data_IF_970432790474
#
_entry.id   IF_970432790474
#
_cell.length_a   1.000
_cell.length_b   1.000
_cell.length_c   1.000
_cell.angle_alpha   90.00
_cell.angle_beta   90.00
_cell.angle_gamma   90.00
#
_symmetry.space_group_name_H-M   'P 1'
#
loop_
_entity.id
_entity.type
_entity.pdbx_description
1 polymer ?
2 polymer ?
3 non-polymer ?
4 water ?
#
# COMPACT_ATOMS: atom_id res chain seq x y z
N UNK A 14 10.26 -13.83 3.60
CA UNK A 14 8.99 -13.61 2.95
C UNK A 14 8.49 -15.04 2.81
N UNK A 15 7.21 -15.31 2.95
CA UNK A 15 6.60 -16.56 2.52
C UNK A 15 5.17 -16.16 2.18
N UNK A 16 4.49 -17.03 1.45
CA UNK A 16 3.04 -16.97 1.41
C UNK A 16 2.48 -17.53 2.71
N UNK A 17 1.17 -17.40 2.87
CA UNK A 17 0.43 -17.91 4.02
C UNK A 17 0.77 -17.20 5.32
N UNK A 18 2.00 -17.23 5.87
CA UNK A 18 2.29 -16.40 7.01
C UNK A 18 3.62 -16.73 7.67
N UNK A 19 4.36 -15.69 8.04
CA UNK A 19 5.67 -15.82 8.69
C UNK A 19 5.59 -16.31 10.13
N UNK A 20 4.56 -17.03 10.57
CA UNK A 20 4.11 -17.06 11.96
C UNK A 20 3.91 -15.68 12.58
N UNK A 21 4.93 -14.85 12.74
CA UNK A 21 4.80 -13.49 13.24
C UNK A 21 4.08 -12.49 12.33
N UNK A 22 3.70 -12.82 11.08
CA UNK A 22 3.45 -11.73 10.14
C UNK A 22 2.06 -11.20 10.34
N UNK A 23 1.94 -9.93 10.01
CA UNK A 23 0.67 -9.28 9.89
C UNK A 23 -0.07 -9.35 11.22
N UNK A 24 0.68 -9.56 12.33
CA UNK A 24 0.07 -9.52 13.65
C UNK A 24 0.83 -8.43 14.37
N UNK A 25 0.13 -7.31 14.46
CA UNK A 25 0.74 -6.11 14.97
C UNK A 25 0.97 -6.29 16.47
N UNK A 26 2.20 -6.06 16.93
CA UNK A 26 2.60 -5.95 18.34
C UNK A 26 1.62 -5.24 19.29
N UNK A 27 1.41 -3.95 19.05
CA UNK A 27 0.57 -3.17 19.95
C UNK A 27 -0.93 -3.54 20.00
N UNK A 28 -1.42 -4.49 19.20
CA UNK A 28 -2.86 -4.76 19.04
C UNK A 28 -2.97 -6.25 19.15
N UNK A 29 -2.51 -6.93 18.11
CA UNK A 29 -2.76 -8.36 17.93
C UNK A 29 -2.28 -9.19 19.09
N UNK A 30 -1.00 -8.93 19.30
CA UNK A 30 -0.28 -9.54 20.37
C UNK A 30 -0.76 -9.02 21.73
N UNK A 31 -1.15 -7.74 21.82
CA UNK A 31 -1.57 -7.18 23.07
C UNK A 31 -3.05 -7.30 23.39
N UNK A 32 -3.79 -8.16 22.67
CA UNK A 32 -5.18 -8.51 22.95
C UNK A 32 -6.09 -7.31 22.67
N UNK A 33 -5.73 -6.46 21.71
CA UNK A 33 -6.45 -5.22 21.51
C UNK A 33 -6.78 -4.94 20.05
N UNK A 34 -8.03 -4.60 19.87
CA UNK A 34 -8.49 -4.14 18.58
C UNK A 34 -8.28 -2.63 18.47
N UNK A 35 -7.86 -2.21 17.28
CA UNK A 35 -7.75 -0.80 16.96
C UNK A 35 -9.11 -0.14 16.77
N UNK A 36 -9.11 1.15 16.43
CA UNK A 36 -10.37 1.85 16.32
C UNK A 36 -11.26 1.57 15.10
N UNK A 37 -10.78 1.23 13.89
CA UNK A 37 -11.63 1.14 12.71
C UNK A 37 -11.66 -0.25 12.09
N UNK A 38 -11.45 -1.21 12.97
CA UNK A 38 -11.23 -2.59 12.60
C UNK A 38 -12.60 -3.31 12.48
N UNK A 39 -13.61 -2.95 13.27
CA UNK A 39 -14.91 -3.61 13.18
C UNK A 39 -15.72 -3.14 11.96
N UNK A 40 -15.22 -2.15 11.24
CA UNK A 40 -15.84 -1.64 10.02
C UNK A 40 -15.66 -2.70 8.96
N UNK A 41 -14.41 -3.24 8.94
CA UNK A 41 -13.99 -4.34 8.09
C UNK A 41 -14.77 -5.59 8.50
N UNK A 42 -14.64 -6.03 9.77
CA UNK A 42 -15.35 -7.23 10.26
C UNK A 42 -16.85 -7.18 10.00
N UNK A 43 -17.51 -6.05 10.23
CA UNK A 43 -18.81 -5.79 9.64
C UNK A 43 -18.95 -5.94 8.14
N UNK A 44 -18.04 -5.45 7.30
CA UNK A 44 -18.23 -5.55 5.87
C UNK A 44 -18.30 -7.00 5.39
N UNK A 45 -17.72 -7.96 6.15
CA UNK A 45 -17.85 -9.39 5.88
C UNK A 45 -19.19 -10.02 6.27
N UNK A 46 -19.80 -9.80 7.45
CA UNK A 46 -21.05 -10.52 7.78
C UNK A 46 -22.25 -9.94 7.03
N UNK A 47 -22.09 -8.71 6.56
CA UNK A 47 -23.04 -8.09 5.66
C UNK A 47 -22.81 -8.47 4.20
N UNK A 48 -21.73 -9.18 3.90
CA UNK A 48 -21.43 -9.62 2.55
C UNK A 48 -21.81 -11.07 2.42
N UNK A 49 -20.88 -11.89 2.94
CA UNK A 49 -20.70 -13.32 2.76
C UNK A 49 -19.83 -13.70 1.55
N UNK B 1 -4.29 10.83 2.16
CA UNK B 1 -5.49 10.03 2.18
C UNK B 1 -6.62 11.08 2.21
N UNK B 2 -7.55 10.96 1.25
CA UNK B 2 -8.72 11.85 1.14
C UNK B 2 -9.66 11.13 2.08
N UNK B 3 -10.27 11.93 2.98
CA UNK B 3 -11.15 11.48 4.04
C UNK B 3 -10.44 10.57 5.05
N UNK B 4 -9.19 10.90 5.36
CA UNK B 4 -8.45 10.17 6.37
C UNK B 4 -8.76 10.69 7.77
N UNK B 5 -8.61 9.78 8.71
CA UNK B 5 -8.43 10.14 10.11
C UNK B 5 -7.02 9.71 10.55
N UNK B 6 -6.39 10.47 11.47
CA UNK B 6 -5.09 10.10 12.05
C UNK B 6 -5.04 8.64 12.55
N UNK B 7 -3.88 8.11 12.34
CA UNK B 7 -3.56 6.77 12.76
C UNK B 7 -3.13 6.83 14.20
N UNK B 8 -3.65 5.86 14.94
CA UNK B 8 -2.97 5.29 16.11
C UNK B 8 -1.52 4.90 15.83
N UNK B 9 -0.65 5.33 16.74
CA UNK B 9 0.76 4.92 16.79
C UNK B 9 0.80 3.42 16.76
N UNK B 10 1.50 2.91 15.76
CA UNK B 10 1.62 1.47 15.59
C UNK B 10 0.63 0.78 14.68
N UNK B 11 -0.34 1.47 14.05
CA UNK B 11 -1.38 0.79 13.26
C UNK B 11 -0.89 0.10 11.98
N UNK B 12 0.10 0.62 11.22
CA UNK B 12 0.61 -0.04 10.02
C UNK B 12 2.11 -0.22 10.24
N UNK B 13 2.61 -1.18 11.02
CA UNK B 13 4.03 -1.25 11.35
C UNK B 13 4.91 -1.73 10.19
N UNK B 14 4.28 -2.34 9.21
CA UNK B 14 4.87 -2.59 7.91
C UNK B 14 4.98 -1.32 7.07
N UNK B 15 4.44 -0.15 7.45
CA UNK B 15 4.51 0.97 6.56
C UNK B 15 5.93 1.57 6.52
N UNK B 16 6.48 1.48 5.31
CA UNK B 16 7.75 2.12 4.95
C UNK B 16 7.38 3.41 4.21
N UNK B 17 8.36 4.34 4.08
CA UNK B 17 8.22 5.61 3.37
C UNK B 17 9.35 5.81 2.36
N UNK B 18 9.13 6.17 1.08
CA UNK B 18 10.21 6.36 0.09
C UNK B 18 10.67 7.80 -0.02
N UNK B 19 11.98 8.05 -0.09
CA UNK B 19 12.51 9.39 0.05
C UNK B 19 13.66 9.68 -0.91
N UNK B 20 13.79 10.91 -1.41
CA UNK B 20 14.77 11.21 -2.42
C UNK B 20 16.02 11.55 -1.60
N UNK B 21 17.23 11.16 -2.04
CA UNK B 21 18.42 11.38 -1.22
C UNK B 21 18.81 12.82 -0.97
N UNK B 22 18.52 13.62 -1.99
CA UNK B 22 18.89 15.01 -2.02
C UNK B 22 18.27 15.59 -3.25
N UNK B 23 17.50 16.67 -3.15
CA UNK B 23 16.94 17.19 -1.89
C UNK B 23 15.86 16.32 -1.27
N UNK B 24 15.47 16.54 -0.04
CA UNK B 24 14.78 15.53 0.72
C UNK B 24 13.30 15.25 0.59
N UNK B 25 12.67 14.80 -0.51
CA UNK B 25 11.22 14.59 -0.41
C UNK B 25 10.73 13.16 -0.29
N UNK B 26 9.61 12.94 0.43
CA UNK B 26 8.70 11.80 0.29
C UNK B 26 8.21 11.62 -1.14
N UNK B 27 8.31 10.39 -1.64
CA UNK B 27 7.91 10.09 -2.99
C UNK B 27 6.75 9.11 -3.04
N UNK B 28 6.59 8.15 -2.14
CA UNK B 28 5.55 7.10 -2.28
C UNK B 28 5.46 6.38 -0.92
N UNK B 29 4.34 5.76 -0.56
CA UNK B 29 4.37 4.74 0.47
C UNK B 29 5.04 3.49 -0.08
N UNK B 30 5.21 2.53 0.80
CA UNK B 30 5.74 1.22 0.46
C UNK B 30 5.48 0.29 1.65
N UNK B 31 5.61 -1.03 1.56
CA UNK B 31 5.44 -1.89 2.71
C UNK B 31 6.61 -2.85 2.90
N UNK B 32 6.79 -3.28 4.16
CA UNK B 32 7.94 -4.06 4.57
C UNK B 32 7.24 -5.39 4.58
N UNK B 33 7.67 -6.29 3.69
CA UNK B 33 7.14 -7.66 3.71
C UNK B 33 8.11 -8.72 4.24
N UNK B 34 9.42 -8.37 4.28
CA UNK B 34 10.48 -9.08 4.99
C UNK B 34 11.45 -8.12 5.66
N UNK B 35 12.37 -8.61 6.49
CA UNK B 35 13.46 -7.79 7.04
C UNK B 35 14.50 -7.28 5.99
N UNK B 36 14.19 -7.33 4.70
CA UNK B 36 15.16 -7.47 3.63
C UNK B 36 14.54 -6.72 2.40
N UNK B 37 13.19 -6.86 2.21
CA UNK B 37 12.46 -6.37 1.04
C UNK B 37 11.25 -5.45 1.30
N UNK B 38 11.13 -4.42 0.46
CA UNK B 38 10.03 -3.48 0.48
C UNK B 38 9.29 -3.60 -0.83
N UNK B 39 7.97 -3.70 -0.74
CA UNK B 39 7.08 -3.77 -1.89
C UNK B 39 6.50 -2.38 -2.19
N UNK B 40 6.27 -2.02 -3.44
CA UNK B 40 5.78 -0.70 -3.76
C UNK B 40 5.26 -0.74 -5.19
N UNK B 41 4.75 0.38 -5.70
CA UNK B 41 4.19 0.49 -7.04
C UNK B 41 5.29 0.72 -8.02
N UNK B 42 5.30 0.12 -9.21
CA UNK B 42 6.43 0.33 -10.14
C UNK B 42 6.58 1.77 -10.55
N UNK B 43 5.44 2.48 -10.63
CA UNK B 43 5.41 3.89 -11.00
C UNK B 43 6.13 4.75 -10.00
N UNK B 44 6.54 4.24 -8.84
CA UNK B 44 7.28 5.08 -7.94
C UNK B 44 8.68 5.30 -8.44
N UNK B 45 9.07 4.46 -9.42
CA UNK B 45 10.47 4.39 -9.80
C UNK B 45 10.70 4.73 -11.26
N UNK B 46 9.92 4.09 -12.15
CA UNK B 46 9.99 4.42 -13.57
C UNK B 46 8.57 4.78 -13.93
N UNK B 47 8.41 6.08 -14.05
CA UNK B 47 7.43 6.65 -14.94
C UNK B 47 8.17 7.64 -15.89
N UNK B 48 8.63 7.21 -17.08
CA UNK B 48 9.23 8.03 -18.12
C UNK B 48 8.54 9.33 -18.42
N UNK B 49 7.24 9.50 -18.79
CA UNK B 49 6.63 10.79 -19.14
C UNK B 49 7.07 11.96 -18.25
N UNK B 50 7.40 11.63 -17.01
CA UNK B 50 7.54 12.63 -15.97
C UNK B 50 8.99 12.69 -15.45
N UNK B 51 9.98 12.33 -16.28
CA UNK B 51 11.33 12.01 -15.84
C UNK B 51 11.43 11.14 -14.58
N UNK B 52 10.46 10.33 -14.16
CA UNK B 52 10.78 9.35 -13.14
C UNK B 52 11.62 8.22 -13.73
N UNK B 53 12.89 8.12 -13.29
CA UNK B 53 13.70 6.92 -13.37
C UNK B 53 14.62 6.95 -12.18
N UNK B 54 14.35 6.18 -11.14
CA UNK B 54 15.21 6.28 -9.97
C UNK B 54 16.27 5.23 -9.84
N UNK B 55 17.57 5.65 -9.84
CA UNK B 55 18.70 4.74 -9.58
C UNK B 55 18.78 4.31 -8.11
N UNK B 56 19.47 3.20 -7.83
CA UNK B 56 19.45 2.63 -6.48
C UNK B 56 20.14 3.63 -5.54
N UNK B 57 21.14 4.31 -6.05
CA UNK B 57 21.81 5.33 -5.28
C UNK B 57 21.13 6.69 -5.45
N UNK B 58 19.81 6.80 -5.31
CA UNK B 58 19.10 8.09 -5.40
C UNK B 58 17.97 8.10 -4.40
N UNK B 59 17.71 6.94 -3.82
CA UNK B 59 16.62 6.76 -2.91
C UNK B 59 17.19 6.20 -1.63
N UNK B 60 16.60 6.60 -0.51
CA UNK B 60 16.69 5.84 0.69
C UNK B 60 15.25 5.76 1.15
N UNK B 61 15.03 4.97 2.21
CA UNK B 61 13.73 4.42 2.61
C UNK B 61 13.57 4.72 4.11
N UNK B 62 12.36 4.94 4.63
CA UNK B 62 12.17 5.08 6.07
C UNK B 62 11.12 4.15 6.68
N UNK B 63 11.48 3.35 7.68
CA UNK B 63 10.61 2.36 8.30
C UNK B 63 10.28 2.73 9.75
N UNK B 64 9.01 2.90 10.10
CA UNK B 64 8.59 2.98 11.49
C UNK B 64 8.26 4.38 11.90
N UNK B 65 7.86 5.22 10.99
CA UNK B 65 7.45 6.57 11.31
C UNK B 65 6.01 6.66 11.81
N UNK B 66 5.48 7.89 11.95
CA UNK B 66 4.14 8.21 12.45
C UNK B 66 3.83 9.66 12.08
N UNK B 67 4.82 10.51 12.42
CA UNK B 67 5.07 11.80 11.81
C UNK B 67 5.42 11.53 10.35
N UNK B 68 4.85 12.32 9.42
CA UNK B 68 5.51 12.54 8.12
C UNK B 68 6.80 13.28 8.47
N UNK B 69 6.75 14.39 9.20
CA UNK B 69 7.81 15.41 9.19
C UNK B 69 9.10 15.23 10.00
N UNK B 70 9.01 14.92 11.29
CA UNK B 70 10.19 14.99 12.16
C UNK B 70 10.71 13.62 12.53
N UNK B 71 11.97 13.39 12.14
CA UNK B 71 12.81 12.28 12.56
C UNK B 71 12.67 11.85 14.02
N UNK B 72 11.86 10.84 14.21
CA UNK B 72 11.57 10.32 15.53
C UNK B 72 12.75 9.41 15.88
N UNK B 73 13.84 9.95 16.43
CA UNK B 73 15.07 9.21 16.76
C UNK B 73 14.86 7.84 17.41
N UNK B 74 13.98 7.79 18.42
CA UNK B 74 13.81 6.60 19.24
C UNK B 74 13.32 5.40 18.47
N UNK B 75 12.49 5.58 17.45
CA UNK B 75 11.75 4.47 16.90
C UNK B 75 12.12 4.13 15.46
N UNK B 76 12.71 5.10 14.72
CA UNK B 76 12.60 5.04 13.30
C UNK B 76 13.82 4.46 12.69
N UNK B 77 13.75 3.66 11.63
CA UNK B 77 14.99 3.17 11.01
C UNK B 77 15.16 3.54 9.53
N UNK B 78 16.35 3.96 9.10
CA UNK B 78 16.57 4.53 7.76
C UNK B 78 17.48 3.55 7.04
N UNK B 79 17.03 2.97 5.95
CA UNK B 79 17.88 2.06 5.22
C UNK B 79 18.03 2.61 3.83
N UNK B 80 19.13 2.23 3.27
CA UNK B 80 19.33 2.50 1.87
C UNK B 80 19.01 1.20 1.16
N UNK B 81 18.90 1.26 -0.16
CA UNK B 81 18.44 0.12 -0.92
C UNK B 81 19.72 -0.50 -1.44
N UNK B 82 19.76 -1.81 -1.38
CA UNK B 82 20.70 -2.58 -2.13
C UNK B 82 20.23 -2.76 -3.58
N UNK B 83 19.03 -3.18 -3.97
CA UNK B 83 18.70 -3.26 -5.39
C UNK B 83 17.20 -3.07 -5.57
N UNK B 84 16.78 -2.87 -6.80
CA UNK B 84 15.45 -2.44 -7.16
C UNK B 84 15.04 -3.58 -8.07
N UNK B 85 13.74 -3.83 -8.20
CA UNK B 85 13.20 -4.81 -9.11
C UNK B 85 11.91 -4.29 -9.67
N UNK B 86 11.87 -3.57 -10.79
CA UNK B 86 10.63 -3.26 -11.53
C UNK B 86 10.33 -4.51 -12.38
N UNK B 87 9.08 -4.87 -12.70
CA UNK B 87 8.72 -6.02 -13.56
C UNK B 87 9.14 -5.78 -15.01
N UNK B 88 9.59 -6.75 -15.80
CA UNK B 88 9.79 -6.61 -17.24
C UNK B 88 8.48 -6.36 -18.02
N UNK B 89 7.31 -6.75 -17.51
CA UNK B 89 6.01 -6.57 -18.19
C UNK B 89 5.13 -5.45 -17.65
N UNK B 90 5.80 -4.43 -17.06
CA UNK B 90 5.12 -3.28 -16.49
C UNK B 90 4.82 -2.36 -17.64
N UNK B 91 3.54 -2.16 -17.98
CA UNK B 91 3.15 -1.48 -19.23
C UNK B 91 2.80 -0.03 -18.95
N UNK B 92 3.77 0.87 -19.05
CA UNK B 92 3.52 2.22 -18.60
C UNK B 92 2.85 3.03 -19.69
N UNK B 93 3.17 2.69 -20.92
CA UNK B 93 2.80 3.47 -22.07
C UNK B 93 1.43 3.07 -22.65
N UNK B 94 0.42 2.97 -21.78
CA UNK B 94 -0.86 2.43 -22.15
C UNK B 94 -1.58 2.52 -20.81
N UNK B 95 -1.46 1.59 -19.86
CA UNK B 95 -2.33 1.54 -18.67
C UNK B 95 -1.70 1.19 -17.32
N UNK B 96 -0.36 1.22 -17.17
CA UNK B 96 0.35 0.73 -15.97
C UNK B 96 -0.11 -0.67 -15.57
N UNK B 97 -0.12 -1.65 -16.47
CA UNK B 97 -0.41 -2.99 -16.02
C UNK B 97 0.86 -3.50 -15.38
N UNK B 98 0.64 -4.33 -14.37
CA UNK B 98 1.71 -4.90 -13.58
C UNK B 98 2.64 -3.86 -12.93
N UNK B 99 2.04 -2.76 -12.50
CA UNK B 99 2.72 -1.73 -11.77
C UNK B 99 3.14 -2.25 -10.41
N UNK B 100 4.19 -3.05 -10.34
CA UNK B 100 4.68 -3.58 -9.09
C UNK B 100 6.22 -3.53 -9.10
N UNK B 101 6.88 -2.93 -8.11
CA UNK B 101 8.30 -3.11 -7.97
C UNK B 101 8.69 -3.60 -6.59
N UNK B 102 9.87 -4.20 -6.54
CA UNK B 102 10.48 -4.58 -5.31
C UNK B 102 11.80 -3.87 -5.00
N UNK B 103 12.16 -3.76 -3.73
CA UNK B 103 13.32 -3.05 -3.25
C UNK B 103 14.03 -3.93 -2.24
N UNK B 104 15.26 -4.39 -2.51
CA UNK B 104 16.08 -5.15 -1.58
C UNK B 104 16.89 -4.17 -0.76
N UNK B 105 16.92 -4.31 0.55
CA UNK B 105 17.60 -3.34 1.36
C UNK B 105 18.98 -3.84 1.57
N UNK B 106 19.90 -2.90 1.75
CA UNK B 106 21.25 -3.29 2.05
C UNK B 106 21.37 -3.84 3.50
N UNK B 107 21.00 -3.16 4.61
CA UNK B 107 20.88 -3.79 5.94
C UNK B 107 19.73 -4.78 5.93
N UNK B 108 19.71 -5.86 6.67
CA UNK B 108 18.46 -6.35 7.23
C UNK B 108 18.13 -5.47 8.41
N UNK B 109 16.83 -5.34 8.59
CA UNK B 109 16.21 -4.32 9.42
C UNK B 109 15.75 -5.02 10.68
N UNK B 110 15.58 -4.27 11.75
CA UNK B 110 15.38 -4.91 13.02
C UNK B 110 14.03 -4.43 13.51
N UNK B 111 13.23 -5.46 13.58
CA UNK B 111 11.83 -5.33 13.92
C UNK B 111 11.69 -4.73 15.32
N UNK B 112 10.60 -4.04 15.55
CA UNK B 112 10.39 -3.40 16.82
C UNK B 112 8.96 -3.71 17.19
N UNK B 113 8.39 -3.05 18.20
CA UNK B 113 6.93 -2.85 18.29
C UNK B 113 6.33 -2.21 17.04
N UNK B 114 7.21 -1.38 16.48
CA UNK B 114 6.87 -0.36 15.53
C UNK B 114 7.39 -0.66 14.17
N UNK B 115 8.07 -1.79 13.97
CA UNK B 115 8.55 -2.14 12.64
C UNK B 115 8.26 -3.64 12.47
N UNK B 116 7.45 -4.09 11.49
CA UNK B 116 6.92 -5.45 11.47
C UNK B 116 6.32 -5.84 10.12
N UNK B 117 6.51 -7.02 9.54
CA UNK B 117 6.02 -7.42 8.22
C UNK B 117 4.53 -7.69 8.02
N UNK B 118 3.87 -7.35 6.90
CA UNK B 118 2.52 -7.86 6.59
C UNK B 118 2.57 -9.23 5.91
N UNK B 119 1.48 -10.00 5.85
CA UNK B 119 1.48 -11.27 5.16
C UNK B 119 1.14 -11.14 3.71
N UNK B 120 1.85 -11.85 2.84
CA UNK B 120 1.41 -11.98 1.48
C UNK B 120 0.26 -13.00 1.30
N UNK B 121 -0.76 -12.65 0.51
CA UNK B 121 -1.98 -13.44 0.40
C UNK B 121 -1.64 -14.79 -0.20
N UNK B 122 -2.22 -15.83 0.33
CA UNK B 122 -2.36 -17.09 -0.41
C UNK B 122 -3.73 -17.29 -1.09
N UNK B 123 -3.83 -18.41 -1.79
CA UNK B 123 -5.02 -18.77 -2.54
C UNK B 123 -6.35 -18.71 -1.77
N UNK B 124 -6.38 -19.22 -0.54
CA UNK B 124 -7.62 -19.31 0.23
C UNK B 124 -8.01 -17.91 0.68
N UNK B 125 -7.09 -17.14 1.25
CA UNK B 125 -7.26 -15.71 1.50
C UNK B 125 -7.62 -14.84 0.26
N UNK B 126 -7.11 -14.98 -0.97
CA UNK B 126 -7.60 -14.17 -2.08
C UNK B 126 -9.02 -14.58 -2.44
N UNK B 127 -9.22 -15.88 -2.58
CA UNK B 127 -10.48 -16.38 -3.06
C UNK B 127 -11.66 -16.05 -2.13
N UNK B 128 -11.37 -16.09 -0.83
CA UNK B 128 -12.40 -15.83 0.16
C UNK B 128 -12.69 -14.37 0.30
N UNK B 129 -11.58 -13.65 0.44
CA UNK B 129 -11.59 -12.33 1.01
C UNK B 129 -11.73 -11.25 -0.07
N UNK B 130 -11.17 -11.44 -1.26
CA UNK B 130 -11.41 -10.49 -2.34
C UNK B 130 -12.82 -10.54 -2.93
N UNK B 131 -13.83 -9.94 -2.32
CA UNK B 131 -15.14 -9.81 -2.94
C UNK B 131 -15.58 -8.40 -2.70
N UNK B 132 -16.65 -8.13 -3.47
CA UNK B 132 -17.20 -6.80 -3.66
C UNK B 132 -17.95 -6.50 -2.38
N UNK B 133 -17.71 -5.34 -1.78
CA UNK B 133 -18.35 -5.02 -0.49
C UNK B 133 -17.47 -5.31 0.72
N UNK B 134 -16.52 -6.22 0.71
CA UNK B 134 -15.53 -6.33 1.77
C UNK B 134 -14.60 -5.14 1.66
N UNK B 135 -14.47 -4.42 2.75
CA UNK B 135 -13.65 -3.26 2.77
C UNK B 135 -12.21 -3.63 3.19
N UNK B 136 -11.19 -2.98 2.71
CA UNK B 136 -9.83 -3.17 3.18
C UNK B 136 -9.34 -1.76 3.36
N UNK B 137 -8.14 -1.69 3.89
CA UNK B 137 -7.54 -0.52 4.49
C UNK B 137 -6.43 0.11 3.64
N UNK B 138 -6.42 1.46 3.53
CA UNK B 138 -5.32 2.19 2.90
C UNK B 138 -4.71 3.17 3.88
N UNK B 139 -3.35 3.16 3.95
CA UNK B 139 -2.57 4.11 4.74
C UNK B 139 -1.57 4.95 3.91
N UNK B 140 -1.30 6.20 4.29
CA UNK B 140 -0.02 6.81 3.96
C UNK B 140 -0.02 8.21 4.46
N UNK B 141 0.98 8.94 4.01
CA UNK B 141 1.19 10.30 4.45
C UNK B 141 0.90 11.40 3.41
N UNK B 142 0.32 11.10 2.25
CA UNK B 142 0.26 12.08 1.15
C UNK B 142 -0.99 12.92 1.27
N UNK B 143 -1.18 13.96 0.45
CA UNK B 143 -2.41 14.75 0.38
C UNK B 143 -3.75 14.22 0.86
N UNK B 144 -4.35 15.06 1.67
CA UNK B 144 -5.76 14.95 2.00
C UNK B 144 -6.66 15.58 0.94
N UNK B 145 -6.13 16.30 -0.06
CA UNK B 145 -6.92 16.71 -1.23
C UNK B 145 -6.05 16.84 -2.49
N UNK B 146 -6.72 16.86 -3.65
CA UNK B 146 -6.06 17.01 -4.95
C UNK B 146 -5.38 18.33 -5.02
N UNK B 147 -4.19 18.37 -5.63
CA UNK B 147 -3.56 19.65 -5.75
C UNK B 147 -2.84 19.73 -7.06
N UNK B 148 -2.62 20.95 -7.53
CA UNK B 148 -1.49 21.21 -8.41
C UNK B 148 -0.36 21.54 -7.42
N UNK B 149 0.19 22.74 -7.37
CA UNK B 149 1.11 23.17 -6.33
C UNK B 149 1.20 24.69 -6.51
N UNK B 150 1.72 25.34 -5.48
CA UNK B 150 2.30 26.65 -5.62
C UNK B 150 3.72 26.43 -5.09
N UNK B 151 4.29 27.25 -4.21
CA UNK B 151 5.56 26.96 -3.55
C UNK B 151 5.59 25.62 -2.80
N UNK B 152 4.41 25.19 -2.35
CA UNK B 152 4.13 23.82 -1.95
C UNK B 152 2.59 23.71 -2.07
N UNK B 153 1.87 22.73 -1.54
CA UNK B 153 0.42 22.81 -1.46
C UNK B 153 0.06 23.17 -0.02
N UNK B 154 -0.53 22.29 0.81
CA UNK B 154 -1.19 22.71 2.04
C UNK B 154 -1.73 21.53 2.84
N UNK B 155 -1.71 20.35 2.22
CA UNK B 155 -2.70 19.29 2.42
C UNK B 155 -2.03 17.97 2.73
N UNK B 156 -1.02 18.13 3.56
CA UNK B 156 -0.10 17.08 3.88
C UNK B 156 -0.26 16.88 5.40
N UNK B 157 -0.46 15.65 5.92
CA UNK B 157 -0.58 15.39 7.33
C UNK B 157 0.70 15.15 8.11
N UNK B 158 0.65 15.86 9.21
CA UNK B 158 1.16 15.38 10.49
C UNK B 158 1.33 13.83 10.61
N UNK B 159 0.20 13.12 10.60
CA UNK B 159 0.21 11.73 10.95
C UNK B 159 -0.27 10.90 9.78
N UNK B 160 0.31 9.71 9.72
CA UNK B 160 -0.19 8.61 8.90
C UNK B 160 -1.70 8.60 8.93
N UNK B 161 -2.31 8.49 7.76
CA UNK B 161 -3.75 8.51 7.68
C UNK B 161 -4.22 7.07 7.45
N UNK B 162 -5.46 6.85 7.92
CA UNK B 162 -6.27 5.72 7.49
C UNK B 162 -7.60 6.11 6.90
N UNK B 163 -7.97 5.26 5.96
CA UNK B 163 -9.34 5.19 5.51
C UNK B 163 -9.55 3.73 5.22
N UNK B 164 -10.81 3.31 5.33
CA UNK B 164 -11.19 1.94 5.03
C UNK B 164 -12.12 2.02 3.87
N UNK B 165 -12.01 1.18 2.84
CA UNK B 165 -12.70 1.40 1.58
C UNK B 165 -13.20 0.09 1.07
N UNK B 166 -14.41 0.00 0.53
CA UNK B 166 -14.95 -1.16 -0.08
C UNK B 166 -14.24 -1.44 -1.35
N UNK B 167 -14.03 -2.74 -1.64
CA UNK B 167 -13.70 -3.21 -2.98
C UNK B 167 -14.97 -3.25 -3.81
N UNK B 168 -14.71 -2.82 -5.04
CA UNK B 168 -15.71 -2.52 -6.03
C UNK B 168 -15.63 -3.66 -6.99
N UNK B 169 -16.87 -4.13 -7.31
CA UNK B 169 -17.05 -5.13 -8.32
C UNK B 169 -16.35 -4.75 -9.61
N UNK B 170 -15.93 -5.66 -10.48
CA UNK B 170 -15.33 -5.38 -11.80
C UNK B 170 -16.09 -4.61 -12.89
N UNK B 171 -17.38 -4.86 -13.22
CA UNK B 171 -18.20 -4.07 -14.17
C UNK B 171 -18.23 -2.55 -13.98
N UNK B 172 -18.88 -1.96 -12.97
CA UNK B 172 -18.47 -0.74 -12.22
C UNK B 172 -16.96 -0.40 -11.99
N UNK B 173 -15.91 -1.25 -11.89
CA UNK B 173 -14.55 -0.75 -12.15
C UNK B 173 -14.21 -0.45 -13.59
N UNK B 174 -14.20 -1.44 -14.48
CA UNK B 174 -14.16 -1.26 -15.93
C UNK B 174 -14.84 0.04 -16.41
N UNK B 175 -16.08 0.24 -15.95
CA UNK B 175 -16.92 1.32 -16.40
C UNK B 175 -16.59 2.69 -15.86
N UNK B 176 -15.74 2.81 -14.85
CA UNK B 176 -15.46 4.08 -14.21
C UNK B 176 -14.45 4.94 -14.94
N UNK B 177 -13.70 4.33 -15.82
CA UNK B 177 -12.42 4.85 -16.24
C UNK B 177 -12.50 4.68 -17.74
N UNK B 178 -11.88 5.57 -18.52
CA UNK B 178 -11.69 5.29 -19.95
C UNK B 178 -10.77 4.12 -20.26
N UNK B 179 -10.03 3.63 -19.25
CA UNK B 179 -8.71 3.03 -19.40
C UNK B 179 -8.78 1.54 -19.30
N UNK B 180 -7.86 0.85 -19.96
CA UNK B 180 -7.88 -0.60 -20.09
C UNK B 180 -7.48 -1.25 -18.78
N UNK B 181 -8.44 -1.90 -18.13
CA UNK B 181 -8.26 -2.60 -16.87
C UNK B 181 -7.92 -4.04 -17.11
N UNK B 182 -6.87 -4.53 -16.45
CA UNK B 182 -6.47 -5.92 -16.56
C UNK B 182 -6.96 -6.79 -15.41
N UNK B 183 -7.00 -8.11 -15.60
CA UNK B 183 -7.12 -9.03 -14.46
C UNK B 183 -6.05 -8.90 -13.36
N UNK B 184 -4.97 -8.14 -13.55
CA UNK B 184 -4.04 -7.83 -12.47
C UNK B 184 -4.43 -6.65 -11.60
N UNK B 185 -5.57 -5.97 -11.80
CA UNK B 185 -5.86 -4.71 -11.10
C UNK B 185 -7.15 -4.95 -10.35
N UNK B 186 -7.45 -4.11 -9.37
CA UNK B 186 -8.80 -4.00 -8.88
C UNK B 186 -8.98 -2.57 -8.47
N UNK B 187 -10.24 -2.17 -8.30
CA UNK B 187 -10.54 -0.88 -7.74
C UNK B 187 -11.26 -0.91 -6.39
N UNK B 188 -10.94 0.09 -5.55
CA UNK B 188 -11.72 0.24 -4.35
C UNK B 188 -12.33 1.63 -4.35
N UNK B 189 -13.44 1.76 -3.62
CA UNK B 189 -13.97 3.04 -3.23
C UNK B 189 -15.45 2.99 -3.11
N UNK B 190 -16.01 4.02 -2.51
CA UNK B 190 -17.44 4.11 -2.26
C UNK B 190 -18.15 4.45 -3.57
N UNK B 191 -19.23 3.75 -3.93
CA UNK B 191 -20.19 4.15 -4.97
C UNK B 191 -20.95 5.41 -4.67
N UNK B 192 -21.22 6.35 -5.58
CA UNK B 192 -22.07 7.50 -5.45
C UNK B 192 -23.22 7.69 -4.47
N UNK B 193 -24.09 6.72 -4.17
CA UNK B 193 -25.09 6.93 -3.12
C UNK B 193 -24.51 6.93 -1.70
N UNK B 194 -23.42 6.16 -1.59
CA UNK B 194 -23.04 5.43 -0.41
C UNK B 194 -22.58 6.22 0.77
N UNK B 195 -22.93 7.49 0.94
CA UNK B 195 -22.76 8.15 2.20
C UNK B 195 -21.33 8.50 2.53
N UNK B 196 -20.36 7.60 2.41
CA UNK B 196 -19.03 7.87 2.94
C UNK B 196 -18.16 8.04 1.68
N UNK B 197 -16.98 8.61 1.83
CA UNK B 197 -16.07 8.89 0.73
C UNK B 197 -14.69 8.52 1.21
N UNK B 198 -13.68 8.75 0.43
CA UNK B 198 -12.35 8.47 0.90
C UNK B 198 -11.53 7.89 -0.23
N UNK B 199 -10.21 8.11 -0.25
CA UNK B 199 -9.39 7.61 -1.34
C UNK B 199 -7.92 7.73 -1.01
N UNK B 200 -7.03 6.91 -1.58
CA UNK B 200 -5.66 7.35 -1.90
C UNK B 200 -5.47 8.53 -2.91
N UNK B 201 -4.28 9.08 -3.18
CA UNK B 201 -4.10 10.42 -3.76
C UNK B 201 -2.58 10.59 -3.86
N UNK B 202 -2.10 11.64 -4.49
CA UNK B 202 -0.66 11.85 -4.75
C UNK B 202 0.16 11.86 -3.45
N UNK B 203 1.05 10.87 -3.39
CA UNK B 203 1.83 10.71 -2.18
C UNK B 203 1.60 9.33 -1.54
N UNK B 204 0.42 8.72 -1.84
CA UNK B 204 -0.09 7.46 -1.26
C UNK B 204 0.25 6.29 -2.17
N UNK B 205 0.86 6.55 -3.33
CA UNK B 205 1.13 5.53 -4.35
C UNK B 205 2.21 4.63 -3.79
N UNK B 206 2.22 3.35 -4.10
CA UNK B 206 3.23 2.49 -3.53
C UNK B 206 2.73 1.86 -2.27
N UNK B 207 2.06 2.58 -1.38
CA UNK B 207 1.48 2.03 -0.15
C UNK B 207 0.63 0.77 -0.26
N UNK B 208 0.33 0.12 0.87
CA UNK B 208 -0.29 -1.21 0.91
C UNK B 208 -1.80 -1.14 0.99
N UNK B 209 -2.63 -2.05 0.43
CA UNK B 209 -4.07 -2.13 0.75
C UNK B 209 -4.12 -3.39 1.53
N UNK B 210 -4.53 -3.39 2.77
CA UNK B 210 -4.48 -4.62 3.54
C UNK B 210 -5.85 -5.00 4.01
N UNK B 211 -6.02 -6.30 4.21
CA UNK B 211 -7.25 -6.95 4.55
C UNK B 211 -6.89 -7.83 5.72
N UNK B 212 -7.74 -7.96 6.74
CA UNK B 212 -7.52 -8.78 7.94
C UNK B 212 -8.43 -9.97 7.91
N UNK B 213 -7.78 -11.14 7.94
CA UNK B 213 -8.48 -12.41 8.00
C UNK B 213 -9.07 -12.70 9.40
N UNK B 214 -10.40 -13.02 9.48
CA UNK B 214 -11.03 -13.62 10.61
C UNK B 214 -10.70 -15.08 10.86
N UNK B 215 -9.89 -15.68 10.01
CA UNK B 215 -9.50 -17.06 10.22
C UNK B 215 -8.41 -17.17 11.30
N UNK B 216 -7.28 -16.56 10.96
CA UNK B 216 -6.10 -16.35 11.81
C UNK B 216 -6.02 -14.82 11.87
N UNK B 217 -5.88 -14.18 13.00
CA UNK B 217 -6.18 -12.74 13.10
C UNK B 217 -5.01 -11.91 12.57
N UNK B 218 -4.71 -12.01 11.28
CA UNK B 218 -3.53 -11.36 10.75
C UNK B 218 -3.89 -10.53 9.54
N UNK B 219 -2.94 -9.82 8.96
CA UNK B 219 -3.20 -8.93 7.85
C UNK B 219 -2.58 -9.44 6.57
N UNK B 220 -3.20 -9.30 5.42
CA UNK B 220 -2.60 -9.72 4.17
C UNK B 220 -2.60 -8.53 3.26
N UNK B 221 -1.62 -8.41 2.40
CA UNK B 221 -1.63 -7.34 1.46
C UNK B 221 -2.27 -7.83 0.18
N UNK B 222 -3.34 -7.18 -0.24
CA UNK B 222 -4.01 -7.65 -1.45
C UNK B 222 -3.78 -6.69 -2.65
N UNK B 223 -3.80 -5.40 -2.39
CA UNK B 223 -3.42 -4.42 -3.40
C UNK B 223 -2.19 -3.61 -3.01
N UNK B 224 -1.67 -2.92 -4.02
CA UNK B 224 -0.73 -1.82 -3.84
C UNK B 224 -1.46 -0.65 -4.50
N UNK B 225 -1.37 0.48 -3.85
CA UNK B 225 -1.94 1.69 -4.37
C UNK B 225 -1.23 2.02 -5.67
N UNK B 226 -1.95 1.71 -6.74
CA UNK B 226 -1.48 2.06 -8.05
C UNK B 226 -2.05 3.39 -8.51
N UNK B 227 -3.25 3.69 -9.00
CA UNK B 227 -3.46 4.95 -9.70
C UNK B 227 -4.84 5.53 -9.44
N UNK B 228 -5.16 6.62 -10.06
CA UNK B 228 -6.51 7.12 -10.08
C UNK B 228 -6.51 8.39 -10.89
N UNK B 229 -7.68 8.63 -11.44
CA UNK B 229 -8.01 9.87 -12.12
C UNK B 229 -8.54 10.88 -11.06
N UNK B 230 -7.53 11.47 -10.44
CA UNK B 230 -7.78 12.50 -9.47
C UNK B 230 -7.68 11.83 -8.11
N UNK B 231 -8.13 12.48 -7.05
CA UNK B 231 -8.14 11.87 -5.74
C UNK B 231 -9.59 11.96 -5.36
N UNK B 232 -10.41 10.91 -5.41
CA UNK B 232 -11.79 10.84 -4.89
C UNK B 232 -12.85 11.74 -5.59
N UNK B 233 -13.05 11.37 -6.83
CA UNK B 233 -13.82 12.12 -7.76
C UNK B 233 -15.03 11.25 -7.78
N UNK B 234 -16.20 11.85 -7.88
CA UNK B 234 -17.41 11.08 -7.88
C UNK B 234 -17.39 10.33 -9.20
N UNK B 235 -17.81 9.08 -9.14
CA UNK B 235 -17.95 8.27 -10.33
C UNK B 235 -16.66 7.54 -10.67
N UNK B 236 -15.49 8.02 -10.20
CA UNK B 236 -14.17 7.46 -10.51
C UNK B 236 -13.64 6.50 -9.47
N UNK B 237 -12.95 5.40 -9.77
CA UNK B 237 -12.53 4.54 -8.67
C UNK B 237 -11.03 4.52 -8.52
N UNK B 238 -10.57 4.10 -7.34
CA UNK B 238 -9.15 4.07 -7.02
C UNK B 238 -8.56 2.82 -7.55
N UNK B 239 -7.51 2.86 -8.33
CA UNK B 239 -6.94 1.62 -8.81
C UNK B 239 -5.75 1.06 -8.06
N UNK B 240 -5.69 -0.28 -7.92
CA UNK B 240 -4.78 -1.10 -7.08
C UNK B 240 -4.25 -2.36 -7.76
N UNK B 241 -2.97 -2.63 -7.61
CA UNK B 241 -2.33 -3.82 -8.13
C UNK B 241 -2.75 -5.05 -7.31
N UNK B 242 -3.32 -6.07 -7.94
CA UNK B 242 -3.60 -7.36 -7.35
C UNK B 242 -2.27 -8.08 -7.05
N UNK B 243 -1.76 -7.85 -5.84
CA UNK B 243 -0.47 -8.37 -5.39
C UNK B 243 -0.36 -9.84 -5.65
N UNK B 244 -1.45 -10.52 -5.35
CA UNK B 244 -1.50 -11.96 -5.39
C UNK B 244 -1.50 -12.44 -6.82
N UNK B 245 -2.19 -11.77 -7.73
CA UNK B 245 -2.25 -12.21 -9.13
C UNK B 245 -0.81 -12.23 -9.64
N UNK B 246 -0.03 -11.27 -9.10
CA UNK B 246 1.43 -11.20 -9.24
C UNK B 246 2.28 -11.83 -8.12
N UNK B 247 1.86 -12.78 -7.29
CA UNK B 247 2.75 -13.50 -6.37
C UNK B 247 3.77 -14.31 -7.15
N UNK B 248 3.44 -14.73 -8.39
CA UNK B 248 4.37 -15.34 -9.33
C UNK B 248 5.69 -14.56 -9.30
N UNK B 249 5.60 -13.30 -9.71
CA UNK B 249 6.77 -12.47 -9.89
C UNK B 249 7.47 -12.12 -8.58
N UNK B 250 6.73 -11.95 -7.47
CA UNK B 250 7.31 -11.41 -6.25
C UNK B 250 8.37 -12.38 -5.76
N UNK B 251 7.97 -13.65 -5.71
CA UNK B 251 8.92 -14.67 -5.33
C UNK B 251 9.96 -14.95 -6.41
N UNK B 252 9.74 -14.64 -7.72
CA UNK B 252 10.78 -14.79 -8.75
C UNK B 252 12.06 -14.15 -8.30
N UNK B 253 11.91 -12.87 -7.98
CA UNK B 253 13.07 -12.08 -7.67
C UNK B 253 13.60 -12.43 -6.29
N UNK B 254 12.76 -12.70 -5.29
CA UNK B 254 13.23 -12.94 -3.93
C UNK B 254 13.99 -14.25 -3.79
N UNK B 255 13.59 -15.32 -4.47
CA UNK B 255 14.33 -16.56 -4.38
C UNK B 255 15.33 -16.69 -5.53
N UNK B 256 15.33 -15.68 -6.42
CA UNK B 256 16.14 -15.55 -7.62
C UNK B 256 15.52 -16.28 -8.81
N UNK B 257 14.83 -17.38 -8.52
CA UNK B 257 14.27 -18.31 -9.48
C UNK B 257 13.31 -19.17 -8.68
N UNK B 258 12.36 -19.88 -9.29
CA UNK B 258 11.68 -20.95 -8.60
C UNK B 258 10.20 -21.03 -8.91
N UNK B 259 9.86 -20.80 -10.15
CA UNK B 259 9.01 -21.72 -10.86
C UNK B 259 9.93 -21.95 -12.04
X LIG C 1 -3.10 10.99 -12.48
X LIG C 1 -4.54 11.50 -12.55
X LIG C 1 -2.20 12.10 -12.91
X LIG C 1 -2.90 9.58 -13.66
X LIG C 1 -1.72 9.37 -14.37
X LIG C 1 -1.58 8.20 -15.14
X LIG C 1 -2.64 7.32 -15.31
X LIG C 1 -3.84 7.59 -14.66
X LIG C 1 -3.96 8.70 -13.83
X LIG C 1 -2.54 6.12 -16.24
X LIG C 1 -0.13 8.46 -10.91
X LIG C 1 0.83 9.54 -10.97
X LIG C 1 1.44 9.32 -12.32
X LIG C 1 2.25 8.08 -12.25
X LIG C 1 1.22 7.01 -12.12
X LIG C 1 0.53 7.19 -10.81
X LIG C 1 -3.06 10.49 -10.89
X LIG C 1 -1.81 10.07 -10.31
X LIG C 1 -1.43 8.63 -10.66
X LIG C 1 -2.26 7.69 -10.79
X LIG C 1 -1.77 10.30 -8.80
X LIG C 1 -2.65 9.34 -8.02
X LIG C 1 -2.11 8.19 -7.49
X LIG C 1 -3.99 9.59 -7.91
X LIG C 1 -2.93 7.28 -6.84
X LIG C 1 -4.79 8.68 -7.25
X LIG C 1 -4.28 7.51 -6.72
X LIG C 1 -5.14 6.60 -6.10
X LIG C 1 -6.34 7.02 -5.68
X LIG C 1 -4.77 5.32 -5.95
X LIG C 1 -7.00 6.44 -5.23
X LIG C 1 -3.90 5.02 -6.36
X LIG C 1 -5.33 4.62 -5.51
X LIG C 1 -3.82 9.92 -10.64
X LIG C 1 -6.57 8.00 -5.77
#
# INVERSE_FOLDING_TARGET
>A
TSEDHFQPFFNEKTFGAGEADCGLRPLFEKKQVQDQTEKELFESYIEGR
>B
IVEGQDAEVGLSPWQVMLFRKSPQELLCGASLISDRWVLTAAHCLLYPPWDKNFTVDDLLVRIGKHSRTRYERKVEKISMLDKIYIHPRYNWKENLDRDIALLKLKRPIELSDYIHPVCLPDKQTAAKLLHAGFKGRVTGWGNRRETWTTSVAEVQPSVLQVVNLPLVERPVCKASTRIRITDNMFCAGYKPGEGKRGDACEGDSGGPFVMKSPYNNRWYQMGIVSWGEGCDRDGKYGFYTHVFRLKKWIQKVIDRLGS
>C hetero
1 4QQ S O1S O2S C1 C2 C3 C4 C5 C6 C N1 C21 C31 C41 C51 C61 N CA C7 O CB CG CD1 CD2 CE1 CE2 CZ CF NG1 NG2 HG12 HG22 HG21 H HG11
#
